data_IF_273897178930
#
_entry.id   IF_273897178930
#
_cell.length_a   1.000
_cell.length_b   1.000
_cell.length_c   1.000
_cell.angle_alpha   90.00
_cell.angle_beta   90.00
_cell.angle_gamma   90.00
#
_symmetry.space_group_name_H-M   'P 1'
#
loop_
_entity.id
_entity.type
_entity.pdbx_description
1 polymer ?
#
# COMPACT_ATOMS: atom_id res chain seq x y z
N UNK A 1 1.52 -1.75 3.70
CA UNK A 1 0.69 -1.81 3.16
C UNK A 1 0.71 -1.44 1.48
N UNK A 2 1.34 -0.39 1.21
CA UNK A 2 1.74 0.46 -0.72
C UNK A 2 1.92 -1.15 -1.20
N UNK A 3 2.91 -1.72 -0.76
CA UNK A 3 3.90 -2.35 -1.60
C UNK A 3 2.72 -3.89 -1.78
N UNK A 4 1.58 -4.69 -0.93
CA UNK A 4 0.73 -5.06 -1.33
C UNK A 4 -0.50 -4.64 -1.92
N UNK A 5 -0.88 -3.13 -2.13
CA UNK A 5 -1.47 -2.23 -3.13
C UNK A 5 -0.86 -2.60 -4.26
N UNK A 6 -0.22 -2.21 -4.68
CA UNK A 6 0.91 -2.55 -5.79
C UNK A 6 0.68 -3.86 -6.62
N UNK A 7 0.73 -5.13 -5.47
CA UNK A 7 0.46 -6.00 -6.14
C UNK A 7 -1.22 -6.88 -6.12
N UNK A 8 -1.94 -6.18 -6.24
CA UNK A 8 -3.23 -5.87 -6.65
C UNK A 8 -3.13 -6.85 -8.55
N UNK A 9 -2.14 -6.39 -9.17
CA UNK A 9 -1.34 -6.30 -10.25
C UNK A 9 -0.55 -7.01 -10.34
N UNK A 10 -0.13 -8.40 -10.66
CA UNK A 10 1.41 -8.87 -10.69
C UNK A 10 2.19 -8.36 -11.61
N UNK A 11 3.90 -8.30 -10.63
CA UNK A 11 4.56 -6.66 -11.08
C UNK A 11 5.90 -7.59 -10.79
N UNK A 12 6.98 -7.09 -11.19
CA UNK A 12 8.34 -6.78 -11.03
C UNK A 12 9.00 -6.24 -9.92
N UNK A 13 10.29 -5.87 -9.08
CA UNK A 13 10.47 -5.59 -8.68
C UNK A 13 10.19 -4.01 -8.69
N UNK A 14 11.51 -4.05 -9.88
CA UNK A 14 11.25 -2.73 -10.50
C UNK A 14 10.07 -1.50 -10.38
N UNK A 15 8.95 -2.24 -11.17
CA UNK A 15 7.49 -1.82 -10.81
C UNK A 15 6.84 -1.97 -9.73
N UNK A 16 7.21 -2.24 -9.03
CA UNK A 16 6.99 -2.30 -7.79
C UNK A 16 7.13 -0.73 -7.22
N UNK A 17 8.57 -0.79 -7.36
CA UNK A 17 9.52 0.67 -6.79
C UNK A 17 8.83 1.72 -7.45
N UNK A 18 8.68 1.82 -8.30
CA UNK A 18 7.55 2.79 -9.37
C UNK A 18 6.46 3.20 -8.85
N UNK A 19 5.86 2.17 -9.06
CA UNK A 19 4.26 1.87 -8.34
C UNK A 19 3.96 3.06 -6.81
N UNK A 20 4.94 2.32 -5.46
CA UNK A 20 4.88 2.68 -4.71
C UNK A 20 5.28 4.55 -4.64
N UNK A 21 6.15 4.47 -5.59
CA UNK A 21 6.51 5.56 -5.36
C UNK A 21 5.60 6.76 -5.51
N UNK A 22 4.72 6.18 -7.02
CA UNK A 22 4.00 7.33 -7.56
C UNK A 22 2.73 7.26 -6.39
N UNK A 23 2.36 5.72 -6.19
CA UNK A 23 1.24 5.79 -5.20
C UNK A 23 1.12 6.75 -3.96
N UNK A 24 2.51 6.92 -3.56
CA UNK A 24 2.96 7.75 -2.53
C UNK A 24 3.31 8.92 -2.73
N UNK A 25 2.51 9.56 -3.69
CA UNK A 25 3.27 10.81 -4.31
C UNK A 25 5.03 11.17 -3.98
N UNK A 26 5.73 10.31 -3.84
CA UNK A 26 7.15 10.71 -3.40
C UNK A 26 7.62 10.54 -2.05
N UNK A 27 6.62 10.35 -1.22
CA UNK A 27 6.53 10.48 0.46
C UNK A 27 7.38 8.49 0.43
N UNK A 28 7.59 7.80 0.22
CA UNK A 28 7.64 6.65 -0.03
C UNK A 28 8.62 6.34 -1.21
N UNK A 29 10.22 6.24 -0.89
CA UNK A 29 11.08 6.09 -1.70
C UNK A 29 11.91 4.61 -1.51
N UNK A 30 11.57 3.48 -1.88
CA UNK A 30 11.84 2.33 -1.55
C UNK A 30 13.43 1.80 -2.32
N UNK A 31 14.46 1.77 -1.92
CA UNK A 31 15.86 1.09 -2.23
C UNK A 31 15.39 0.09 -2.49
N UNK A 32 16.21 -1.09 -3.43
CA UNK A 32 16.45 -2.21 -3.66
C UNK A 32 16.53 -3.50 -2.75
N UNK A 33 17.23 -3.05 -1.98
CA UNK A 33 17.21 -3.85 -0.58
C UNK A 33 16.46 -4.14 0.03
N UNK A 34 15.91 -2.75 0.70
CA UNK A 34 14.86 -2.64 1.52
C UNK A 34 13.40 -3.48 0.56
N UNK A 35 12.75 -3.35 -0.16
CA UNK A 35 12.03 -3.96 -1.14
C UNK A 35 12.36 -5.39 -1.25
N UNK A 36 13.16 -5.92 -1.55
CA UNK A 36 13.24 -7.34 -1.37
C UNK A 36 13.48 -8.18 0.04
N UNK A 37 14.18 -7.24 0.74
CA UNK A 37 13.79 -7.87 2.20
C UNK A 37 12.05 -7.87 3.08
N UNK A 38 11.43 -6.85 2.09
CA UNK A 38 9.80 -6.72 2.69
C UNK A 38 9.75 -8.01 1.64
N UNK A 39 9.86 -8.12 0.82
CA UNK A 39 9.02 -9.08 -0.40
C UNK A 39 9.51 -10.38 0.05
N UNK A 40 10.35 -11.36 0.62
CA UNK A 40 10.73 -12.13 1.76
C UNK A 40 9.92 -12.52 2.33
N UNK A 41 9.78 -11.40 3.41
CA UNK A 41 8.64 -11.89 4.35
C UNK A 41 7.33 -12.17 4.24
N UNK A 42 7.02 -11.22 2.82
CA UNK A 42 5.63 -11.12 2.64
C UNK A 42 5.48 -12.87 1.67
N UNK A 43 7.19 -12.96 0.94
CA UNK A 43 6.48 -14.81 0.45
C UNK A 43 6.60 -15.57 2.22
N UNK A 44 7.08 -15.64 3.24
CA UNK A 44 7.37 -16.22 4.10
C UNK A 44 6.43 -16.52 4.89
N UNK A 45 5.42 -15.17 4.98
CA UNK A 45 4.16 -15.46 5.26
C UNK A 45 2.65 -15.67 4.63
N UNK A 46 2.88 -16.15 3.61
CA UNK A 46 1.95 -16.51 2.42
C UNK A 46 1.45 -15.55 1.84
N UNK A 47 1.98 -14.50 1.92
CA UNK A 47 0.71 -12.90 0.90
C UNK A 47 0.85 -12.80 -0.30
N UNK A 48 2.11 -13.33 -0.55
CA UNK A 48 2.52 -13.05 -1.92
C UNK A 48 2.88 -14.16 -2.53
N UNK A 49 2.88 -14.49 -3.61
CA UNK A 49 3.98 -15.45 -4.08
C UNK A 49 4.40 -15.60 -5.61
N UNK A 50 5.51 -16.00 -6.26
CA UNK A 50 6.76 -15.66 -6.92
C UNK A 50 6.07 -16.16 -8.23
N UNK A 51 6.21 -16.21 -9.16
CA UNK A 51 5.68 -16.55 -10.60
C UNK A 51 7.08 -16.14 -11.71
N UNK A 52 8.04 -17.09 -11.51
CA UNK A 52 9.11 -16.99 -12.39
C UNK A 52 8.53 -17.09 -14.51
N UNK A 53 8.84 -15.76 -14.73
CA UNK A 53 8.33 -15.68 -15.93
C UNK A 53 9.85 -16.26 -16.70
N UNK A 54 9.75 -17.08 -17.38
CA UNK A 54 11.01 -17.44 -18.77
C UNK A 54 10.75 -16.96 -19.82
N UNK A 55 10.73 -15.75 -20.74
CA UNK A 55 11.28 -15.14 -22.06
C UNK A 55 12.07 -15.70 -22.63
N UNK A 56 12.40 -17.19 -23.38
CA UNK A 56 13.53 -17.19 -24.15
C UNK A 56 13.43 -16.50 -25.48
N UNK A 57 12.76 -15.62 -25.50
CA UNK A 57 12.93 -14.36 -26.41
C UNK A 57 13.33 -12.69 -26.21
N UNK A 58 13.65 -13.09 -25.17
CA UNK A 58 14.37 -11.75 -24.76
C UNK A 58 15.81 -11.66 -24.83
N UNK A 59 16.51 -12.49 -25.30
CA UNK A 59 17.73 -12.91 -25.06
C UNK A 59 18.78 -12.63 -23.80
N UNK A 60 18.12 -12.02 -22.98
CA UNK A 60 18.18 -11.93 -21.82
C UNK A 60 18.66 -13.32 -20.89
N UNK A 61 19.50 -14.23 -21.18
CA UNK A 61 20.23 -15.31 -20.70
C UNK A 61 20.73 -15.15 -19.50
N UNK A 62 19.79 -15.91 -18.32
CA UNK A 62 20.69 -15.90 -16.81
C UNK A 62 19.66 -14.63 -15.78
N UNK A 63 18.85 -13.77 -16.59
CA UNK A 63 17.92 -13.46 -15.62
C UNK A 63 16.71 -13.97 -15.69
N UNK A 64 16.03 -14.11 -15.09
CA UNK A 64 15.03 -14.64 -14.08
C UNK A 64 14.17 -13.59 -13.91
N UNK A 65 13.32 -12.98 -14.48
CA UNK A 65 12.26 -12.01 -14.58
C UNK A 65 11.31 -12.66 -13.19
N UNK A 66 11.05 -12.34 -12.01
CA UNK A 66 10.79 -12.61 -10.51
C UNK A 66 9.59 -11.94 -11.34
N UNK A 67 8.41 -11.94 -11.42
CA UNK A 67 7.39 -11.78 -11.12
C UNK A 67 6.82 -12.07 -9.80
N UNK A 68 6.10 -11.29 -8.89
CA UNK A 68 5.07 -11.43 -7.74
C UNK A 68 3.94 -11.03 -7.87
N UNK A 69 2.78 -11.53 -7.18
CA UNK A 69 1.43 -11.67 -7.12
C UNK A 69 0.95 -11.29 -5.69
N UNK A 70 -0.25 -11.41 -5.67
CA UNK A 70 -0.68 -11.25 -4.28
C UNK A 70 -1.52 -12.72 -4.10
N UNK A 71 -1.16 -13.63 -2.69
CA UNK A 71 -1.70 -15.13 -2.93
C UNK A 71 -3.61 -14.82 -2.39
N UNK A 72 -4.63 -15.61 -2.41
CA UNK A 72 -5.67 -15.11 -1.61
C UNK A 72 -5.24 -14.96 -0.50
N UNK A 73 -4.70 -15.55 0.41
CA UNK A 73 -4.31 -14.75 1.86
C UNK A 73 -3.86 -13.59 1.80
N UNK A 74 -3.19 -13.41 0.72
CA UNK A 74 -2.31 -11.60 0.53
C UNK A 74 -4.04 -10.67 0.13
N UNK A 75 -4.51 -11.12 -0.52
CA UNK A 75 -5.26 -10.41 -1.26
C UNK A 75 -6.84 -10.05 -0.29
N UNK A 76 -6.78 -10.96 0.95
CA UNK A 76 -8.02 -11.05 1.95
C UNK A 76 -7.52 -10.14 3.34
N UNK A 77 -6.08 -10.13 3.41
CA UNK A 77 -5.16 -9.02 4.57
C UNK A 77 -5.30 -7.73 3.68
N UNK A 78 -5.15 -7.61 2.26
CA UNK A 78 -5.11 -6.23 1.75
C UNK A 78 -6.70 -5.45 2.16
N UNK A 79 -7.87 -6.36 1.32
CA UNK A 79 -9.04 -6.16 2.12
C UNK A 79 -9.52 -5.87 3.51
N UNK A 80 -8.56 -6.52 4.24
CA UNK A 80 -8.96 -6.05 5.90
C UNK A 80 -8.72 -5.17 6.09
N UNK A 81 -6.96 -4.36 5.88
CA UNK A 81 -6.54 -3.51 5.65
C UNK A 81 -6.81 -2.25 5.30
N UNK A 82 -7.27 -2.59 4.09
CA UNK A 82 -8.42 -1.12 3.51
C UNK A 82 -9.30 -0.88 4.28
N UNK A 83 -10.33 -1.83 4.93
CA UNK A 83 -11.73 -2.12 5.61
C UNK A 83 -11.23 -0.91 6.77
N UNK A 84 -10.08 -1.19 7.48
CA UNK A 84 -9.94 -0.41 8.87
C UNK A 84 -9.26 0.80 8.35
N UNK A 85 -8.35 1.25 7.56
CA UNK A 85 -8.16 2.33 7.29
C UNK A 85 -9.01 3.34 6.51
N UNK A 86 -10.50 2.54 5.79
CA UNK A 86 -11.53 3.69 5.58
C UNK A 86 -12.47 3.57 6.93
N UNK A 87 -12.30 3.21 7.35
CA UNK A 87 -13.24 2.84 9.10
C UNK A 87 -12.26 3.81 10.20
N UNK A 88 -10.85 4.21 10.38
CA UNK A 88 -10.23 5.38 10.93
C UNK A 88 -10.01 6.58 10.01
N UNK A 89 -10.68 6.46 8.87
CA UNK A 89 -10.64 7.59 8.27
C UNK A 89 -12.25 8.23 8.27
N UNK A 90 -13.14 7.70 8.41
CA UNK A 90 -14.29 8.23 8.91
C UNK A 90 -14.30 8.78 9.90
N UNK A 91 -14.14 7.69 11.15
CA UNK A 91 -13.75 8.35 12.50
C UNK A 91 -13.25 9.34 12.94
N UNK A 92 -12.20 9.60 12.27
CA UNK A 92 -11.73 11.10 11.80
C UNK A 92 -12.38 12.27 11.42
N UNK A 93 -13.04 11.85 10.15
CA UNK A 93 -14.22 13.04 9.47
C UNK A 93 -15.04 13.25 10.85
N UNK A 94 -15.51 12.32 11.07
CA UNK A 94 -17.01 12.83 11.91
C UNK A 94 -15.96 13.50 13.02
N UNK A 95 -14.77 12.97 13.95
CA UNK A 95 -14.63 14.01 15.27
C UNK A 95 -13.77 15.14 14.47
N UNK A 96 -13.30 15.36 13.52
CA UNK A 96 -13.10 16.67 13.03
C UNK A 96 -14.50 17.78 12.85
N UNK A 97 -15.61 16.83 12.14
CA UNK A 97 -16.58 17.92 12.39
C UNK A 97 -17.25 17.65 13.41
N UNK A 98 -17.51 17.01 14.79
CA UNK A 98 -17.49 17.32 15.75
C UNK A 98 -17.05 18.52 16.89
N UNK A 99 -15.45 18.48 16.06
CA UNK A 99 -14.63 19.66 16.83
C UNK A 99 -14.87 20.72 16.27
N UNK A 100 -14.90 20.90 14.93
CA UNK A 100 -15.02 22.59 14.09
C UNK A 100 -16.55 22.64 14.84
N UNK A 101 -17.61 21.73 14.95
CA UNK A 101 -18.98 22.43 15.56
C UNK A 101 -18.85 22.98 16.62
N UNK A 102 -18.08 22.42 17.63
CA UNK A 102 -17.92 22.65 18.71
C UNK A 102 -17.15 23.85 18.98
N UNK A 103 -16.07 24.10 18.33
CA UNK A 103 -15.49 25.77 17.95
C UNK A 103 -16.23 26.92 17.47
N UNK A 104 -16.98 26.65 16.31
CA UNK A 104 -17.93 27.58 16.03
C UNK A 104 -18.99 27.40 17.17
N UNK A 105 -19.46 27.05 17.88
CA UNK A 105 -20.44 27.24 18.76
C UNK A 105 -19.61 27.68 19.96
N UNK A 106 -18.55 27.44 20.18
CA UNK A 106 -18.18 28.32 21.43
C UNK A 106 -17.63 29.81 21.07
N UNK A 107 -17.26 29.79 19.50
CA UNK A 107 -17.00 31.40 19.21
C UNK A 107 -18.18 32.32 19.12
N UNK A 108 -19.27 31.51 18.60
CA UNK A 108 -20.40 32.50 18.98
C UNK A 108 -21.24 32.42 20.32
N UNK A 109 -20.75 31.95 21.17
CA UNK A 109 -20.85 32.30 22.83
C UNK A 109 -19.77 33.44 23.30
N UNK A 110 -18.41 33.54 22.81
CA UNK A 110 -17.60 34.70 22.91
C UNK A 110 -17.97 35.94 22.82
N UNK A 111 -18.57 35.86 20.81
CA UNK A 111 -18.82 37.08 20.60
C UNK A 111 -20.44 37.75 20.89
N UNK A 112 -20.83 37.21 21.98
CA UNK A 112 -22.16 37.64 22.85
C UNK A 112 -21.90 38.06 24.02
N UNK A 113 -20.85 38.41 24.25
CA UNK A 113 -20.67 38.81 25.91
C UNK A 113 -19.61 39.58 25.60
#
# INVERSE_FOLDING_TARGET
FFILLSLVTPKHGYAIIKDVNQMSEGRVSLAAGTLYTALRRMLENGWIERVDERHPESGLEGHERKLYQLTGFGQALLNLETKRLKTLANLASERKSAGQAWVTGRELYTTSG
#
